data_IF_442770591616
#
_entry.id   IF_442770591616
#
_cell.length_a   1.000
_cell.length_b   1.000
_cell.length_c   1.000
_cell.angle_alpha   90.00
_cell.angle_beta   90.00
_cell.angle_gamma   90.00
#
_symmetry.space_group_name_H-M   'P 1'
#
loop_
_entity.id
_entity.type
_entity.pdbx_description
1 polymer ?
#
# COMPACT_ATOMS: atom_id res chain seq x y z
N UNK A 1 15.37 3.26 -18.04
CA UNK A 1 15.07 4.33 -16.58
C UNK A 1 14.33 3.58 -15.62
N UNK A 2 15.09 3.93 -14.25
CA UNK A 2 14.96 3.48 -12.97
C UNK A 2 14.09 4.44 -12.33
N UNK A 3 12.60 3.66 -12.42
CA UNK A 3 11.85 4.73 -11.35
C UNK A 3 12.15 4.96 -9.92
N UNK A 4 12.30 5.94 -9.78
CA UNK A 4 12.94 6.34 -8.26
C UNK A 4 11.46 6.26 -7.36
N UNK A 5 11.13 5.24 -6.35
CA UNK A 5 10.07 5.17 -5.90
C UNK A 5 9.65 6.50 -5.01
N UNK A 6 8.20 6.34 -5.71
CA UNK A 6 7.37 7.56 -5.00
C UNK A 6 7.27 7.63 -3.36
N UNK A 7 6.57 8.50 -2.50
CA UNK A 7 6.25 8.32 -1.19
C UNK A 7 4.94 7.50 -1.10
N UNK A 8 5.39 6.75 -0.05
CA UNK A 8 4.13 5.78 1.02
C UNK A 8 2.77 6.61 0.89
N UNK A 9 1.72 6.14 0.88
CA UNK A 9 0.71 6.60 0.22
C UNK A 9 -0.35 5.86 1.23
N UNK A 10 -0.95 6.45 2.27
CA UNK A 10 -2.06 5.84 3.52
C UNK A 10 -3.51 5.93 3.12
N UNK A 11 -4.26 5.29 3.46
CA UNK A 11 -5.25 4.74 3.22
C UNK A 11 -6.12 6.49 3.73
N UNK A 12 -7.23 6.82 2.74
CA UNK A 12 -8.07 8.23 3.03
C UNK A 12 -8.60 7.84 4.41
N UNK A 13 -9.05 6.39 4.26
CA UNK A 13 -10.12 6.00 5.65
C UNK A 13 -9.07 5.96 6.93
N UNK A 14 -7.73 6.01 7.21
CA UNK A 14 -7.45 6.00 8.36
C UNK A 14 -7.61 7.38 9.03
N UNK A 15 -8.21 7.76 10.00
CA UNK A 15 -8.41 8.38 10.91
C UNK A 15 -7.04 9.13 11.61
N UNK A 16 -7.10 10.53 12.42
CA UNK A 16 -5.78 11.10 13.31
C UNK A 16 -5.72 9.96 14.24
N UNK A 17 -4.13 9.21 14.52
CA UNK A 17 -4.58 8.80 16.20
C UNK A 17 -3.96 7.14 15.44
N UNK A 18 -4.22 6.42 13.55
CA UNK A 18 -4.32 5.49 13.43
C UNK A 18 -2.53 5.47 12.71
N UNK A 19 -1.76 6.01 12.92
CA UNK A 19 -0.35 6.46 12.36
C UNK A 19 0.06 5.19 11.72
N UNK A 20 0.33 3.72 12.41
CA UNK A 20 0.51 2.32 11.93
C UNK A 20 -0.29 1.59 12.31
N UNK A 21 -1.29 1.78 11.29
CA UNK A 21 -2.34 0.20 11.24
C UNK A 21 -2.76 0.15 9.86
N UNK A 22 -1.86 0.25 9.24
CA UNK A 22 -2.43 0.63 7.48
C UNK A 22 -1.38 -0.24 6.60
N UNK A 23 -2.19 -1.14 5.74
CA UNK A 23 -1.60 -1.37 4.82
C UNK A 23 -1.35 0.01 3.81
N UNK A 24 -0.05 0.70 3.28
CA UNK A 24 0.46 1.59 2.30
C UNK A 24 0.88 0.99 1.15
N UNK A 25 0.55 2.14 -0.22
CA UNK A 25 1.19 1.65 -0.95
C UNK A 25 2.05 2.68 -1.81
N UNK A 26 3.06 2.51 -2.76
CA UNK A 26 4.12 3.09 -3.23
C UNK A 26 4.25 3.30 -4.51
N UNK A 27 4.40 3.78 -5.51
CA UNK A 27 5.03 3.91 -6.58
C UNK A 27 6.07 3.55 -7.19
N UNK A 28 6.54 2.37 -7.84
CA UNK A 28 8.02 2.15 -7.92
C UNK A 28 7.76 1.34 -9.23
N UNK A 29 8.86 0.62 -9.66
CA UNK A 29 9.11 0.04 -11.06
C UNK A 29 8.08 -0.65 -11.02
N UNK A 30 7.52 -1.69 -9.87
CA UNK A 30 6.68 -2.01 -10.08
C UNK A 30 5.53 -1.71 -8.49
N UNK A 31 4.40 -1.63 -8.42
CA UNK A 31 3.45 -0.72 -7.48
C UNK A 31 4.16 -1.48 -6.04
N UNK A 32 4.43 -1.15 -4.97
CA UNK A 32 5.23 -2.06 -3.86
C UNK A 32 3.95 -1.77 -2.39
N UNK A 33 3.63 -2.98 -1.48
CA UNK A 33 3.02 -2.58 -0.62
C UNK A 33 3.36 -2.94 0.82
N UNK A 34 2.92 -2.12 1.91
CA UNK A 34 3.84 -1.98 2.86
C UNK A 34 2.92 -2.02 4.32
N UNK A 35 2.98 -2.78 5.22
CA UNK A 35 2.86 -2.56 6.56
C UNK A 35 3.23 -1.72 7.38
N UNK A 36 2.16 -0.53 7.55
CA UNK A 36 2.70 0.44 8.88
C UNK A 36 2.70 0.15 10.29
N UNK A 37 1.72 -1.47 10.43
CA UNK A 37 2.29 -1.73 11.89
C UNK A 37 3.18 -2.09 12.47
N UNK A 38 4.74 -2.63 11.24
CA UNK A 38 5.57 -3.19 11.57
C UNK A 38 6.76 -2.54 12.30
N UNK A 39 7.00 -2.80 13.18
CA UNK A 39 7.56 -2.01 14.23
C UNK A 39 9.59 -2.62 13.51
N UNK A 40 10.42 -0.90 12.99
CA UNK A 40 11.32 -1.50 12.74
C UNK A 40 11.52 -1.06 10.76
N UNK A 41 12.01 -2.34 10.45
CA UNK A 41 12.27 -2.26 9.00
C UNK A 41 11.37 -2.69 8.19
N UNK A 42 10.16 -2.05 7.79
CA UNK A 42 8.80 -2.25 7.22
C UNK A 42 8.88 -3.37 5.80
N UNK A 43 8.26 -4.53 6.09
CA UNK A 43 9.13 -5.08 4.55
C UNK A 43 7.85 -4.63 3.37
N UNK A 44 8.55 -4.54 2.46
CA UNK A 44 8.83 -4.23 0.99
C UNK A 44 8.38 -5.19 0.33
N UNK A 45 6.52 -5.11 0.02
CA UNK A 45 5.96 -6.36 -0.99
C UNK A 45 6.15 -5.66 -2.67
N UNK A 46 6.72 -6.34 -3.23
CA UNK A 46 6.44 -6.00 -4.75
C UNK A 46 5.53 -6.50 -5.52
N UNK A 47 4.52 -6.11 -6.13
CA UNK A 47 3.62 -6.96 -6.59
C UNK A 47 3.56 -6.19 -8.11
N UNK A 48 2.66 -7.24 -9.00
CA UNK A 48 2.42 -6.91 -10.22
C UNK A 48 1.22 -5.61 -10.65
N UNK A 49 1.75 -4.98 -11.29
CA UNK A 49 0.28 -4.23 -11.70
C UNK A 49 -0.88 -4.87 -11.92
N UNK A 50 -0.68 -5.58 -12.14
CA UNK A 50 -2.29 -6.35 -12.40
C UNK A 50 -2.80 -6.88 -11.56
N UNK A 51 -1.46 -7.46 -10.32
CA UNK A 51 -2.29 -7.77 -8.81
C UNK A 51 -2.67 -6.75 -8.22
N UNK A 52 -2.18 -5.46 -8.07
CA UNK A 52 -2.12 -4.43 -7.85
C UNK A 52 -3.68 -4.00 -7.85
N UNK A 53 -4.20 -3.78 -9.49
CA UNK A 53 -5.13 -3.04 -9.96
C UNK A 53 -6.26 -4.26 -9.27
N UNK A 54 -6.36 -5.55 -9.53
CA UNK A 54 -7.22 -6.47 -8.27
C UNK A 54 -7.17 -6.39 -7.17
N UNK A 55 -6.19 -6.40 -6.57
CA UNK A 55 -6.74 -5.37 -5.20
C UNK A 55 -7.30 -4.07 -4.53
N UNK A 56 -7.26 -3.61 -5.59
CA UNK A 56 -7.72 -2.03 -5.72
C UNK A 56 -9.39 -2.37 -5.69
N UNK A 57 -9.47 -2.99 -7.09
CA UNK A 57 -10.62 -3.44 -7.05
C UNK A 57 -11.56 -4.16 -6.25
N UNK A 58 -10.91 -5.58 -5.53
CA UNK A 58 -11.47 -6.06 -4.63
C UNK A 58 -11.98 -5.02 -2.97
N UNK A 59 -11.11 -4.40 -2.90
CA UNK A 59 -10.96 -3.83 -1.52
C UNK A 59 -12.53 -2.24 -2.17
N UNK A 60 -12.16 -1.93 -3.23
CA UNK A 60 -13.32 -1.12 -3.74
C UNK A 60 -15.13 -1.53 -3.52
N UNK A 61 -14.61 -3.39 -4.13
CA UNK A 61 -16.62 -3.53 -4.71
C UNK A 61 -16.79 -4.33 -3.24
N UNK A 62 -15.81 -4.67 -2.52
CA UNK A 62 -16.16 -5.77 -1.49
C UNK A 62 -16.04 -4.67 0.37
N UNK A 63 -17.86 -4.77 0.31
CA UNK A 63 -18.14 -4.15 1.97
C UNK A 63 -17.04 -4.95 3.05
N UNK A 64 -16.75 -5.59 3.00
CA UNK A 64 -15.95 -6.55 4.25
C UNK A 64 -14.75 -6.30 4.20
N UNK A 65 -14.27 -5.89 3.01
CA UNK A 65 -12.47 -5.55 3.03
C UNK A 65 -12.02 -4.42 3.67
#
# INVERSE_FOLDING_TARGET
MTQIPGRWRKPSRSGQGQSNNCVEARLAETPQLSDSRHDGVRPVLPVTTTDYLALLNTVKTDPTA
#
